data_IF_457701435874
#
_entry.id   IF_457701435874
#
_cell.length_a   1.000
_cell.length_b   1.000
_cell.length_c   1.000
_cell.angle_alpha   90.00
_cell.angle_beta   90.00
_cell.angle_gamma   90.00
#
_symmetry.space_group_name_H-M   'P 1'
#
loop_
_entity.id
_entity.type
_entity.pdbx_description
1 polymer ?
#
# COMPACT_ATOMS: atom_id res chain seq x y z
N UNK A 1 22.25 -57.43 -7.62
CA UNK A 1 21.57 -59.42 -7.71
C UNK A 1 21.68 -59.62 -6.24
N UNK A 2 20.23 -59.69 -5.82
CA UNK A 2 19.90 -60.33 -4.51
C UNK A 2 19.38 -61.71 -4.45
N UNK A 3 20.42 -62.33 -3.90
CA UNK A 3 20.85 -63.62 -3.94
C UNK A 3 19.88 -64.46 -2.54
N UNK A 4 20.06 -63.59 -0.89
CA UNK A 4 20.06 -64.52 -0.56
C UNK A 4 18.63 -63.89 0.54
N UNK A 5 17.96 -62.74 -0.45
CA UNK A 5 16.57 -62.20 -0.02
C UNK A 5 16.89 -61.83 1.43
N UNK A 6 17.89 -60.72 2.14
CA UNK A 6 18.10 -60.43 3.56
C UNK A 6 17.41 -59.23 3.04
N UNK A 7 16.74 -58.89 4.70
CA UNK A 7 16.04 -57.27 4.34
C UNK A 7 17.31 -56.30 4.02
N UNK A 8 18.62 -56.35 4.45
CA UNK A 8 19.39 -55.34 3.88
C UNK A 8 19.53 -55.30 2.34
N UNK A 9 19.48 -56.69 1.82
CA UNK A 9 19.27 -56.90 0.20
C UNK A 9 18.13 -56.80 0.12
N UNK A 10 16.66 -56.80 0.22
CA UNK A 10 15.28 -55.66 -0.38
C UNK A 10 15.41 -54.20 0.15
N UNK A 11 15.90 -54.11 0.90
CA UNK A 11 15.66 -52.94 1.22
C UNK A 11 17.09 -51.73 0.15
N UNK A 12 18.04 -52.53 -0.44
CA UNK A 12 19.04 -51.99 -1.70
C UNK A 12 18.39 -52.14 -2.65
N UNK A 13 17.21 -53.21 -3.28
CA UNK A 13 16.74 -53.60 -3.91
C UNK A 13 15.42 -52.69 -4.67
N UNK A 14 15.01 -52.01 -3.47
CA UNK A 14 13.49 -51.53 -3.39
C UNK A 14 14.25 -50.15 -3.73
N UNK A 15 15.26 -49.55 -3.17
CA UNK A 15 15.90 -48.16 -3.56
C UNK A 15 16.52 -48.46 -4.65
N UNK A 16 17.27 -48.83 -5.47
CA UNK A 16 17.58 -49.36 -6.52
C UNK A 16 16.74 -49.50 -7.90
N UNK A 17 15.18 -49.95 -7.30
CA UNK A 17 13.68 -49.79 -8.14
C UNK A 17 13.09 -48.43 -8.09
N UNK A 18 13.42 -47.33 -7.04
CA UNK A 18 12.63 -46.06 -7.17
C UNK A 18 14.05 -45.35 -7.75
N UNK A 19 15.35 -45.44 -7.80
CA UNK A 19 15.91 -45.14 -8.67
C UNK A 19 15.85 -44.72 -9.73
N UNK A 20 15.52 -45.87 -10.75
CA UNK A 20 15.52 -46.00 -11.29
C UNK A 20 14.26 -45.65 -12.32
N UNK A 21 13.03 -46.03 -11.16
CA UNK A 21 11.93 -45.20 -11.56
C UNK A 21 11.85 -43.86 -11.94
N UNK A 22 12.55 -43.24 -11.10
CA UNK A 22 12.43 -41.32 -10.74
C UNK A 22 13.53 -41.15 -12.28
N UNK A 23 14.63 -41.84 -12.75
CA UNK A 23 15.29 -41.63 -13.92
C UNK A 23 14.84 -41.69 -15.00
N UNK A 24 13.59 -42.93 -15.16
CA UNK A 24 12.47 -42.62 -15.89
C UNK A 24 11.83 -41.97 -16.25
N UNK A 25 10.71 -41.53 -15.00
CA UNK A 25 9.55 -40.92 -15.14
C UNK A 25 10.19 -39.69 -13.94
N UNK A 26 10.91 -38.80 -14.19
CA UNK A 26 11.40 -37.97 -13.53
C UNK A 26 9.80 -36.83 -13.28
N UNK A 27 10.09 -36.48 -11.79
CA UNK A 27 8.79 -35.62 -10.92
C UNK A 27 8.75 -34.43 -12.30
N UNK A 28 7.03 -34.01 -12.36
CA UNK A 28 7.36 -32.97 -13.67
C UNK A 28 7.37 -31.83 -12.48
N UNK A 29 8.76 -30.91 -13.30
CA UNK A 29 9.15 -29.74 -12.76
C UNK A 29 8.13 -28.70 -12.66
N UNK A 30 7.08 -28.19 -12.10
CA UNK A 30 6.06 -27.16 -12.10
C UNK A 30 6.78 -26.14 -12.85
N UNK A 31 6.39 -25.32 -13.40
CA UNK A 31 6.56 -23.71 -13.75
C UNK A 31 5.77 -23.00 -12.85
N UNK A 32 4.95 -23.46 -12.20
CA UNK A 32 3.60 -22.59 -11.59
C UNK A 32 4.71 -21.30 -11.12
N UNK A 33 3.97 -20.41 -11.59
CA UNK A 33 3.98 -18.81 -10.58
C UNK A 33 2.96 -18.41 -10.46
N UNK A 34 3.14 -18.41 -8.75
CA UNK A 34 1.83 -18.12 -7.98
C UNK A 34 0.94 -16.85 -8.65
N UNK A 35 -0.05 -16.71 -9.01
CA UNK A 35 -0.53 -15.13 -9.53
C UNK A 35 -0.28 -14.32 -8.39
N UNK A 36 0.40 -13.03 -8.90
CA UNK A 36 0.00 -11.86 -8.43
C UNK A 36 -0.97 -11.49 -7.44
N UNK A 37 -0.57 -11.51 -5.97
CA UNK A 37 -2.15 -11.79 -5.28
C UNK A 37 -2.75 -9.95 -6.05
N UNK A 38 -3.92 -9.72 -6.21
CA UNK A 38 -4.78 -8.77 -6.54
C UNK A 38 -4.46 -7.34 -5.80
N UNK A 39 -4.08 -6.54 -6.07
CA UNK A 39 -3.79 -5.26 -5.18
C UNK A 39 -4.75 -4.06 -5.67
N UNK A 40 -5.97 -4.04 -4.32
CA UNK A 40 -7.11 -3.67 -4.45
C UNK A 40 -6.83 -2.11 -4.17
N UNK A 41 -7.09 -1.62 -5.79
CA UNK A 41 -7.53 -0.20 -6.34
C UNK A 41 -8.66 0.51 -5.84
N UNK A 42 -8.42 1.67 -5.13
CA UNK A 42 -9.54 2.21 -4.74
C UNK A 42 -9.43 3.88 -4.71
N UNK A 43 -10.52 4.27 -5.86
CA UNK A 43 -10.56 5.87 -5.89
C UNK A 43 -11.00 6.81 -4.51
N UNK A 44 -10.45 7.96 -4.72
CA UNK A 44 -10.92 8.46 -3.48
C UNK A 44 -12.26 8.86 -3.36
N UNK A 45 -12.95 8.90 -4.59
CA UNK A 45 -14.62 9.15 -5.06
C UNK A 45 -14.91 7.96 -4.26
N UNK A 46 -14.79 6.88 -4.36
CA UNK A 46 -15.51 6.16 -3.82
C UNK A 46 -15.99 6.18 -2.13
N UNK A 47 -17.46 6.76 -2.02
CA UNK A 47 -17.51 7.29 -0.89
C UNK A 47 -17.84 5.78 0.43
N UNK A 48 -17.93 5.06 -0.34
CA UNK A 48 -18.34 3.85 0.56
C UNK A 48 -16.85 3.09 1.23
N UNK A 49 -15.68 3.61 0.76
CA UNK A 49 -14.50 3.23 0.89
C UNK A 49 -13.97 3.16 2.82
N UNK A 50 -13.93 2.11 3.13
CA UNK A 50 -13.12 2.33 4.24
C UNK A 50 -11.48 1.73 5.16
N UNK A 51 -11.20 2.31 5.51
CA UNK A 51 -9.46 2.25 5.38
C UNK A 51 -8.96 1.24 6.40
N UNK A 52 -10.31 0.41 7.06
CA UNK A 52 -10.37 -0.34 8.09
C UNK A 52 -9.88 -1.89 7.27
N UNK A 53 -9.01 -2.56 8.29
CA UNK A 53 -8.49 -3.75 7.59
C UNK A 53 -7.99 -3.58 6.08
N UNK A 54 -7.59 -2.57 5.99
CA UNK A 54 -6.81 -2.12 4.85
C UNK A 54 -5.43 -1.87 5.33
N UNK A 55 -4.38 -2.29 4.43
CA UNK A 55 -2.89 -1.47 4.32
C UNK A 55 -2.66 -1.16 3.18
N UNK A 56 -1.83 0.48 3.30
CA UNK A 56 -1.93 0.70 1.42
C UNK A 56 -0.16 0.29 1.46
N UNK A 57 -0.44 0.14 0.14
CA UNK A 57 0.84 -0.39 -0.71
C UNK A 57 1.71 0.48 -1.62
N UNK A 58 0.94 1.56 -1.93
CA UNK A 58 1.53 2.69 -2.51
C UNK A 58 -0.18 4.09 -3.18
N UNK A 59 0.21 4.79 -4.26
CA UNK A 59 -0.97 5.40 -4.69
C UNK A 59 -0.66 5.87 -6.00
N UNK A 60 -1.75 6.34 -6.36
CA UNK A 60 -1.37 7.23 -8.08
C UNK A 60 -2.23 8.33 -7.45
N UNK A 61 -1.07 9.54 -8.18
CA UNK A 61 -1.75 10.57 -7.81
C UNK A 61 -1.58 11.54 -9.26
N UNK A 62 -2.35 12.38 -10.26
CA UNK A 62 -2.29 12.65 -11.23
C UNK A 62 -1.34 11.54 -12.49
N UNK A 63 -1.98 10.02 -12.47
CA UNK A 63 -1.53 9.37 -13.30
C UNK A 63 -0.15 8.74 -12.70
N UNK A 64 0.87 9.44 -11.51
CA UNK A 64 1.90 9.12 -11.38
C UNK A 64 2.07 8.14 -10.49
N UNK A 65 2.52 6.91 -10.19
CA UNK A 65 2.62 6.11 -8.89
C UNK A 65 3.93 6.63 -8.12
N UNK A 66 3.38 6.27 -6.83
CA UNK A 66 4.09 6.91 -5.77
C UNK A 66 4.00 5.13 -4.93
N UNK A 67 5.41 4.79 -3.55
CA UNK A 67 5.74 3.61 -2.82
C UNK A 67 5.48 3.88 -1.51
N UNK A 68 4.60 5.15 -1.07
CA UNK A 68 4.54 5.52 0.62
C UNK A 68 3.82 4.25 0.72
N UNK A 69 3.59 3.32 1.80
CA UNK A 69 3.47 2.49 2.59
C UNK A 69 2.45 3.00 3.38
N UNK A 70 2.63 3.87 4.38
CA UNK A 70 1.82 4.50 5.15
C UNK A 70 0.72 5.84 4.83
N UNK A 71 -0.57 5.78 5.64
CA UNK A 71 -1.24 6.71 5.12
C UNK A 71 -0.87 8.10 5.81
N UNK A 72 -0.18 8.12 6.24
CA UNK A 72 0.75 9.91 6.83
C UNK A 72 1.46 10.01 6.26
N UNK A 73 2.43 9.52 5.18
CA UNK A 73 3.46 9.67 4.58
C UNK A 73 2.50 9.66 3.01
N UNK A 74 2.06 9.39 2.77
CA UNK A 74 0.44 9.57 1.38
C UNK A 74 -0.23 10.76 1.88
N UNK A 75 -0.77 11.27 2.66
CA UNK A 75 -1.23 12.96 3.31
C UNK A 75 -0.52 13.68 2.79
N UNK A 76 0.72 13.51 3.32
CA UNK A 76 1.76 14.72 3.36
C UNK A 76 2.53 14.96 1.83
N UNK A 77 2.35 13.66 1.29
CA UNK A 77 3.47 13.89 -0.37
C UNK A 77 2.06 14.72 -1.00
N UNK A 78 0.94 13.85 -1.19
CA UNK A 78 -0.48 14.67 -1.90
C UNK A 78 -0.59 15.98 -1.71
N UNK A 79 -0.42 16.50 -0.23
CA UNK A 79 -0.73 18.08 0.38
C UNK A 79 0.25 18.90 -0.27
N UNK A 80 1.72 18.09 -0.56
CA UNK A 80 3.20 19.09 -0.70
C UNK A 80 2.81 19.28 -2.48
N UNK A 81 2.12 18.25 -3.03
CA UNK A 81 2.35 18.16 -4.65
C UNK A 81 1.11 19.05 -5.05
N UNK A 82 -0.30 18.80 -4.53
CA UNK A 82 -1.06 19.98 -4.60
C UNK A 82 -0.60 21.49 -3.93
N UNK A 83 -0.31 21.67 -3.07
CA UNK A 83 0.69 22.96 -2.39
C UNK A 83 1.38 23.61 -3.57
N UNK A 84 2.10 22.70 -4.08
CA UNK A 84 3.26 23.42 -5.34
C UNK A 84 2.17 23.71 -6.87
N UNK A 85 1.60 23.05 -7.17
CA UNK A 85 0.37 23.29 -7.89
C UNK A 85 -0.31 24.25 -8.17
N UNK A 86 -1.50 24.34 -6.52
CA UNK A 86 -2.17 25.36 -6.51
C UNK A 86 -2.31 26.39 -4.87
N UNK A 87 -0.88 26.90 -4.90
CA UNK A 87 -0.29 27.64 -3.64
C UNK A 87 -1.42 28.75 -3.44
N UNK A 88 -1.86 29.37 -4.28
CA UNK A 88 -2.46 30.29 -4.26
C UNK A 88 -4.22 30.26 -3.25
N UNK A 89 -4.37 28.59 -3.68
CA UNK A 89 -6.34 28.63 -3.21
C UNK A 89 -5.40 27.47 -1.67
N UNK A 90 -4.49 26.93 -1.09
CA UNK A 90 -4.36 26.15 -0.33
C UNK A 90 -3.71 27.27 0.57
N UNK A 91 -3.03 28.64 0.45
CA UNK A 91 -2.67 29.39 1.28
C UNK A 91 -4.18 29.81 2.37
N UNK A 92 -4.99 30.23 1.37
CA UNK A 92 -6.50 30.71 1.99
C UNK A 92 -6.92 29.56 3.13
N UNK A 93 -6.52 28.72 3.12
CA UNK A 93 -6.72 27.30 4.08
C UNK A 93 -6.51 27.20 5.37
N UNK A 94 -5.32 27.82 5.32
CA UNK A 94 -4.31 27.87 6.69
C UNK A 94 -5.30 29.05 7.63
N UNK A 95 -5.80 28.63 8.52
CA UNK A 95 -6.14 29.38 10.47
C UNK A 95 -7.88 29.11 9.73
N UNK A 96 -8.34 28.71 8.75
CA UNK A 96 -9.68 28.81 8.01
C UNK A 96 -10.53 27.73 8.29
N UNK A 97 -9.88 26.38 8.27
CA UNK A 97 -10.17 25.23 9.03
C UNK A 97 -9.92 23.97 9.43
N UNK A 98 -10.03 23.36 10.33
CA UNK A 98 -9.39 22.50 10.68
C UNK A 98 -8.05 21.55 10.21
N UNK A 99 -7.27 21.46 9.25
CA UNK A 99 -6.13 20.77 8.60
C UNK A 99 -5.15 21.18 8.81
N UNK A 100 -4.71 22.62 8.17
CA UNK A 100 -3.81 23.29 8.11
C UNK A 100 -3.64 24.33 9.24
N UNK A 101 -2.85 24.81 9.49
CA UNK A 101 -2.62 25.47 10.47
C UNK A 101 -1.13 26.26 10.46
N UNK A 102 -0.95 27.76 10.85
CA UNK A 102 -0.01 28.11 10.66
C UNK A 102 0.55 27.84 12.31
N UNK A 103 2.32 28.38 11.76
CA UNK A 103 3.23 28.37 13.12
C UNK A 103 2.36 28.82 14.34
N UNK A 104 1.80 29.53 14.58
CA UNK A 104 1.03 30.49 15.75
C UNK A 104 0.60 29.34 16.25
N UNK A 105 -1.11 28.78 15.12
CA UNK A 105 -1.56 28.27 15.76
C UNK A 105 -1.91 26.62 16.18
N UNK A 106 -0.20 26.41 15.58
CA UNK A 106 -0.34 24.66 14.77
C UNK A 106 0.12 24.15 16.83
N UNK A 107 -0.06 22.93 17.42
CA UNK A 107 0.37 21.88 18.33
C UNK A 107 1.35 21.27 17.17
N UNK A 108 2.75 21.13 17.89
CA UNK A 108 3.60 20.33 17.06
C UNK A 108 3.50 18.71 17.34
N UNK A 109 2.88 18.93 18.71
CA UNK A 109 2.85 17.24 18.71
C UNK A 109 1.75 15.99 17.97
N UNK A 110 0.32 17.09 17.55
CA UNK A 110 -0.41 16.44 16.25
C UNK A 110 -0.17 17.11 14.84
N UNK A 111 0.62 18.40 14.69
CA UNK A 111 0.89 18.81 13.11
C UNK A 111 2.14 18.19 12.59
N UNK A 112 2.65 18.31 11.70
CA UNK A 112 3.84 17.74 10.64
C UNK A 112 4.18 19.20 10.25
N UNK A 113 5.28 19.82 10.15
CA UNK A 113 5.93 20.99 9.07
C UNK A 113 5.64 20.42 8.20
N UNK A 114 5.26 21.20 6.63
CA UNK A 114 5.19 21.10 5.47
C UNK A 114 5.92 21.84 4.50
N UNK A 115 5.75 22.93 5.15
CA UNK A 115 7.12 24.36 4.12
C UNK A 115 7.26 25.37 5.42
N UNK A 116 7.72 26.54 5.51
CA UNK A 116 8.19 27.63 6.56
C UNK A 116 6.38 28.03 6.61
N UNK A 117 6.29 27.78 8.18
CA UNK A 117 5.43 28.42 9.06
C UNK A 117 3.84 27.81 8.52
N UNK A 118 4.33 26.59 7.93
CA UNK A 118 3.14 25.83 7.31
C UNK A 118 2.85 24.04 8.05
N UNK A 119 1.78 23.52 8.51
CA UNK A 119 2.10 23.31 9.19
C UNK A 119 0.19 22.28 8.91
N UNK A 120 0.45 20.91 8.76
CA UNK A 120 -0.82 20.00 8.60
C UNK A 120 -0.94 19.14 9.65
N UNK A 121 -2.49 18.87 10.20
CA UNK A 121 -2.64 17.72 11.08
C UNK A 121 -2.08 16.77 11.13
N UNK A 122 -1.68 15.89 11.32
CA UNK A 122 -1.58 14.60 10.86
C UNK A 122 -1.61 13.28 12.10
N UNK A 123 -1.90 13.17 13.14
CA UNK A 123 -2.39 12.81 14.17
C UNK A 123 -3.98 12.68 14.34
N UNK A 124 -3.87 12.35 13.26
CA UNK A 124 -5.80 11.53 13.00
C UNK A 124 -5.89 10.48 12.18
N UNK A 125 -6.95 10.03 12.45
CA UNK A 125 -7.59 8.25 12.58
C UNK A 125 -7.35 8.05 10.55
N UNK A 126 -7.50 6.82 9.37
CA UNK A 126 -7.12 7.27 8.39
C UNK A 126 -8.54 8.05 7.62
N UNK A 127 -9.74 7.57 8.09
CA UNK A 127 -10.39 8.20 7.90
C UNK A 127 -10.88 9.80 7.82
N UNK A 128 -10.54 10.26 8.81
CA UNK A 128 -9.74 11.81 8.73
C UNK A 128 -8.79 12.43 7.89
N UNK A 129 -8.07 11.41 7.76
CA UNK A 129 -6.94 11.50 7.02
C UNK A 129 -7.43 12.03 4.90
N UNK A 130 -8.39 11.04 4.96
CA UNK A 130 -9.53 10.92 3.57
C UNK A 130 -10.15 12.20 3.26
N UNK A 131 -10.88 12.69 4.78
CA UNK A 131 -11.83 13.25 4.68
C UNK A 131 -10.99 15.10 4.30
N UNK A 132 -9.91 14.77 5.03
CA UNK A 132 -8.67 16.08 4.81
C UNK A 132 -8.46 15.98 3.77
N UNK A 133 -8.21 14.78 2.69
CA UNK A 133 -7.69 14.98 1.21
C UNK A 133 -9.14 15.35 0.35
N UNK A 134 -10.10 14.88 0.42
CA UNK A 134 -11.38 15.34 -0.08
C UNK A 134 -11.66 16.96 0.02
N UNK A 135 -11.48 17.15 1.16
CA UNK A 135 -11.47 18.90 1.62
C UNK A 135 -10.68 19.58 0.82
N UNK A 136 -9.45 19.07 0.59
CA UNK A 136 -8.41 19.70 -0.34
C UNK A 136 -8.78 19.87 -1.95
N UNK A 137 -9.02 18.36 -1.91
CA UNK A 137 -9.36 18.62 -3.61
C UNK A 137 -10.85 18.94 -4.39
N UNK A 138 -11.72 18.85 -3.34
CA UNK A 138 -12.62 20.36 -3.57
C UNK A 138 -12.25 21.76 -3.18
N UNK A 139 -11.38 22.26 -2.67
CA UNK A 139 -11.20 23.59 -2.70
C UNK A 139 -10.51 24.24 -3.68
N UNK A 140 -9.28 23.16 -4.48
CA UNK A 140 -8.72 23.39 -5.51
C UNK A 140 -8.95 22.89 -7.28
N UNK A 141 -10.88 22.28 -7.02
CA UNK A 141 -11.21 21.78 -8.02
C UNK A 141 -10.74 20.74 -8.45
N UNK A 142 -10.01 20.04 -8.21
CA UNK A 142 -9.65 19.01 -8.46
C UNK A 142 -10.46 17.27 -8.49
N UNK A 143 -10.81 16.99 -9.68
CA UNK A 143 -11.75 15.54 -8.91
C UNK A 143 -10.92 14.50 -8.22
N UNK A 144 -11.78 13.77 -7.63
CA UNK A 144 -11.10 12.90 -6.49
C UNK A 144 -11.05 11.31 -7.41
N UNK A 145 -11.54 11.41 -8.25
CA UNK A 145 -10.57 10.24 -9.20
C UNK A 145 -8.95 10.05 -9.49
N UNK A 146 -8.68 10.97 -9.31
CA UNK A 146 -7.10 11.58 -9.49
C UNK A 146 -6.37 11.05 -8.86
N UNK A 147 -7.04 10.68 -7.50
CA UNK A 147 -6.32 9.75 -6.06
C UNK A 147 -6.53 8.88 -5.95
N UNK A 148 -5.91 7.28 -6.64
CA UNK A 148 -6.20 6.05 -6.44
C UNK A 148 -5.11 5.60 -5.17
N UNK A 149 -6.02 5.07 -4.69
CA UNK A 149 -4.55 3.82 -3.27
C UNK A 149 -4.55 2.59 -3.82
N UNK A 150 -3.51 2.13 -3.55
CA UNK A 150 -3.30 0.67 -3.69
C UNK A 150 -3.23 -0.07 -2.44
N UNK A 151 -4.10 -0.92 -2.37
CA UNK A 151 -4.40 -1.15 -1.03
C UNK A 151 -4.27 -2.92 -1.58
N UNK A 152 -3.88 -3.34 0.03
CA UNK A 152 -3.56 -4.90 0.33
C UNK A 152 -4.38 -5.16 1.71
N UNK A 153 -5.20 -6.60 2.00
CA UNK A 153 -5.85 -6.89 2.96
C UNK A 153 -4.94 -7.46 3.98
N UNK A 154 -5.13 -6.57 5.66
CA UNK A 154 -4.27 -7.10 6.21
C UNK A 154 -4.44 -8.63 6.59
N UNK A 155 -3.37 -9.31 6.68
CA UNK A 155 -3.70 -10.65 7.08
C UNK A 155 -3.81 -10.65 8.66
N UNK A 156 -4.59 -11.56 9.03
CA UNK A 156 -4.43 -11.89 10.69
C UNK A 156 -3.79 -13.18 11.04
#
# INVERSE_FOLDING_TARGET
LCEKWTETELQNRSNEIVTIFLRLYPLPQTTFKPLPKPVDEVSLEEESFTPTNRQLKGFRLFGNEYTETTWKEMLLRVVKMVEQQYTDIVDTLYDAEGFFWSAQQADTRYCTQIAPQKYLWTSMDNRSKLRCLRFLFEKCDIAESELVMLLEPIRE
#
